data_IF_399763637299
#
_entry.id   IF_399763637299
#
_cell.length_a   1.000
_cell.length_b   1.000
_cell.length_c   1.000
_cell.angle_alpha   90.00
_cell.angle_beta   90.00
_cell.angle_gamma   90.00
#
_symmetry.space_group_name_H-M   'P 1'
#
loop_
_entity.id
_entity.type
_entity.pdbx_description
1 polymer ?
#
# COMPACT_ATOMS: atom_id res chain seq x y z
N UNK A 1 2.39 -7.28 1.61
CA UNK A 1 2.51 -8.67 2.19
C UNK A 1 3.30 -8.97 2.48
N UNK A 2 4.61 -9.53 0.99
CA UNK A 2 5.12 -9.94 1.39
C UNK A 2 6.59 -10.20 2.05
N UNK A 3 6.47 -8.65 1.65
CA UNK A 3 7.58 -8.18 2.71
C UNK A 3 7.12 -7.63 4.49
N UNK A 4 6.40 -8.03 4.75
CA UNK A 4 5.70 -8.25 6.08
C UNK A 4 5.59 -9.64 6.65
N UNK A 5 5.55 -10.98 5.41
CA UNK A 5 5.39 -11.83 5.81
C UNK A 5 6.72 -12.44 5.94
N UNK A 6 7.85 -12.31 5.24
CA UNK A 6 9.32 -12.16 5.32
C UNK A 6 9.85 -11.60 6.86
N UNK A 7 9.02 -10.51 7.29
CA UNK A 7 9.34 -9.89 8.94
C UNK A 7 9.13 -10.98 10.33
N UNK A 8 7.80 -12.04 9.14
CA UNK A 8 7.50 -12.63 10.90
C UNK A 8 5.85 -12.24 10.62
N UNK A 9 5.20 -11.02 10.09
CA UNK A 9 3.94 -11.28 10.75
C UNK A 9 2.57 -12.44 10.34
N UNK A 10 2.03 -12.65 10.61
CA UNK A 10 0.76 -13.33 10.23
C UNK A 10 -0.15 -12.67 9.29
N UNK A 11 0.47 -12.80 7.71
CA UNK A 11 -0.19 -12.03 6.60
C UNK A 11 -1.17 -12.74 6.12
N UNK A 12 -2.24 -12.00 5.50
CA UNK A 12 -3.19 -12.68 4.96
C UNK A 12 -3.16 -11.18 3.52
N UNK A 13 -3.47 -12.29 2.55
CA UNK A 13 -3.53 -11.86 1.36
C UNK A 13 -5.33 -11.90 0.64
N UNK A 14 -5.95 -10.78 0.85
CA UNK A 14 -7.31 -10.63 0.00
C UNK A 14 -7.50 -10.12 -0.95
N UNK A 15 -7.40 -10.79 -2.13
CA UNK A 15 -7.75 -10.36 -3.64
C UNK A 15 -8.44 -11.10 -4.60
N UNK A 16 -8.54 -10.72 -6.14
CA UNK A 16 -8.85 -11.86 -7.03
C UNK A 16 -7.60 -11.72 -7.69
N UNK A 17 -7.91 -13.49 -8.05
CA UNK A 17 -6.39 -13.86 -9.17
C UNK A 17 -7.21 -14.32 -10.41
N UNK A 18 -7.16 -14.41 -11.71
CA UNK A 18 -8.10 -15.20 -12.88
C UNK A 18 -7.58 -16.61 -12.99
N UNK A 19 -7.70 -16.92 -13.78
CA UNK A 19 -7.88 -18.52 -14.31
C UNK A 19 -7.02 -19.16 -15.38
N UNK A 20 -5.56 -18.54 -14.94
CA UNK A 20 -4.76 -18.64 -15.68
C UNK A 20 -3.10 -18.88 -14.63
N UNK A 21 -1.96 -19.09 -15.39
CA UNK A 21 -1.14 -19.65 -15.03
C UNK A 21 -0.23 -18.56 -14.17
N UNK A 22 0.00 -17.23 -13.87
CA UNK A 22 -0.17 -16.01 -13.25
C UNK A 22 -0.57 -15.97 -11.85
N UNK A 23 -1.83 -16.87 -12.19
CA UNK A 23 -2.26 -17.05 -10.89
C UNK A 23 -1.93 -17.61 -10.00
N UNK A 24 -1.75 -18.84 -10.48
CA UNK A 24 -0.78 -19.72 -10.04
C UNK A 24 0.61 -19.93 -9.25
N UNK A 25 1.54 -18.76 -10.08
CA UNK A 25 2.64 -18.45 -9.97
C UNK A 25 2.57 -17.57 -8.73
N UNK A 26 1.39 -16.68 -8.62
CA UNK A 26 1.56 -15.61 -7.65
C UNK A 26 1.19 -16.40 -6.07
N UNK A 27 0.26 -17.55 -6.23
CA UNK A 27 -0.06 -17.73 -5.00
C UNK A 27 1.23 -18.62 -4.82
N UNK A 28 1.95 -19.20 -5.27
CA UNK A 28 2.80 -20.48 -4.86
C UNK A 28 4.22 -19.24 -4.40
N UNK A 29 4.20 -17.60 -4.96
CA UNK A 29 5.07 -17.10 -4.49
C UNK A 29 4.57 -16.37 -2.88
N UNK A 30 3.18 -16.61 -2.80
CA UNK A 30 2.80 -15.79 -1.87
C UNK A 30 3.16 -16.62 -0.33
N UNK A 31 2.65 -18.23 -0.78
CA UNK A 31 3.17 -19.25 0.21
C UNK A 31 4.68 -19.03 0.76
N UNK A 32 5.82 -19.45 -0.45
CA UNK A 32 6.77 -19.30 -0.15
C UNK A 32 7.22 -17.95 0.53
N UNK A 33 6.29 -16.78 0.83
CA UNK A 33 7.39 -15.96 1.37
C UNK A 33 5.79 -15.76 2.72
N UNK A 34 5.69 -16.58 3.05
CA UNK A 34 5.02 -16.94 4.21
C UNK A 34 3.21 -16.30 4.44
N UNK A 35 2.99 -15.70 3.27
CA UNK A 35 1.74 -15.53 3.45
C UNK A 35 0.35 -15.94 2.91
N UNK A 36 -0.70 -16.16 3.70
CA UNK A 36 -1.56 -17.05 3.91
C UNK A 36 -2.46 -16.47 2.28
N UNK A 37 -2.97 -17.81 1.80
CA UNK A 37 -3.51 -17.46 0.66
C UNK A 37 -5.19 -17.45 0.47
N UNK A 38 -5.87 -18.08 1.36
CA UNK A 38 -7.16 -18.53 1.89
C UNK A 38 -8.08 -17.57 1.39
N UNK A 39 -7.77 -16.27 1.19
CA UNK A 39 -8.67 -15.18 0.84
C UNK A 39 -8.62 -14.73 -0.46
N UNK A 40 -7.93 -15.33 -1.40
CA UNK A 40 -7.47 -15.37 -2.70
C UNK A 40 -8.87 -16.09 -3.07
N UNK A 41 -9.66 -14.86 -4.47
CA UNK A 41 -10.74 -15.66 -4.84
C UNK A 41 -9.98 -15.95 -6.03
N UNK A 42 -10.81 -17.27 -6.60
CA UNK A 42 -10.16 -17.27 -8.63
C UNK A 42 -11.41 -17.20 -8.89
N UNK A 43 -11.25 -16.30 -10.08
CA UNK A 43 -12.23 -15.60 -11.12
C UNK A 43 -11.97 -15.99 -12.44
N UNK A 44 -13.00 -16.12 -13.19
CA UNK A 44 -12.98 -16.56 -14.75
C UNK A 44 -12.45 -15.28 -15.38
N UNK A 45 -11.23 -15.62 -16.46
CA UNK A 45 -10.50 -14.73 -16.80
C UNK A 45 -9.14 -13.85 -15.94
N UNK A 46 -8.31 -13.21 -17.10
CA UNK A 46 -6.90 -13.11 -16.90
C UNK A 46 -6.51 -12.71 -15.45
N UNK A 47 -5.74 -12.97 -14.58
CA UNK A 47 -5.50 -12.14 -13.80
C UNK A 47 -4.84 -10.74 -14.21
N UNK A 48 -4.80 -9.53 -13.34
CA UNK A 48 -4.02 -8.34 -13.28
C UNK A 48 -2.41 -8.82 -13.75
N UNK A 49 -1.96 -7.79 -14.65
CA UNK A 49 -0.63 -7.79 -15.25
C UNK A 49 -0.27 -6.19 -15.52
N UNK A 50 0.82 -6.12 -15.59
CA UNK A 50 1.78 -4.87 -15.58
C UNK A 50 3.15 -5.00 -16.18
N UNK A 51 3.08 -5.56 -17.74
CA UNK A 51 3.90 -5.05 -18.76
C UNK A 51 4.57 -4.36 -18.60
N UNK A 52 6.18 -4.79 -18.50
CA UNK A 52 7.27 -2.94 -18.04
C UNK A 52 7.39 -3.22 -19.71
N UNK A 53 7.86 -2.22 -20.43
CA UNK A 53 9.05 -1.84 -21.39
C UNK A 53 9.96 -1.00 -21.13
N UNK A 54 11.21 -1.11 -21.24
CA UNK A 54 12.27 -0.14 -21.17
C UNK A 54 12.86 0.28 -22.22
N UNK A 55 13.11 1.40 -22.51
CA UNK A 55 13.31 2.34 -24.03
C UNK A 55 14.88 2.07 -24.19
N UNK A 56 15.33 2.32 -24.92
CA UNK A 56 16.74 2.05 -25.32
C UNK A 56 17.67 3.28 -24.56
N UNK A 57 17.15 4.62 -23.72
CA UNK A 57 17.66 5.47 -22.92
C UNK A 57 17.52 4.66 -20.91
N UNK A 58 16.57 3.52 -21.13
CA UNK A 58 16.60 2.87 -19.64
C UNK A 58 15.24 3.25 -19.17
N UNK A 59 14.23 4.18 -20.13
CA UNK A 59 13.27 4.79 -19.36
C UNK A 59 11.91 3.97 -19.22
N UNK A 60 11.94 3.40 -18.24
CA UNK A 60 10.47 2.52 -18.22
C UNK A 60 8.88 2.94 -18.65
N UNK A 61 8.10 2.15 -19.35
CA UNK A 61 6.30 2.15 -19.62
C UNK A 61 6.21 1.39 -18.97
N UNK A 62 5.24 1.45 -18.12
CA UNK A 62 4.39 0.28 -17.56
C UNK A 62 2.66 0.50 -18.13
N UNK A 63 2.13 -0.48 -18.52
CA UNK A 63 0.63 -0.83 -19.28
C UNK A 63 0.02 -1.44 -18.16
N UNK A 64 -0.48 -1.10 -16.98
CA UNK A 64 -1.71 -1.97 -16.13
C UNK A 64 -2.47 -2.18 -16.91
N UNK A 65 -2.99 -3.57 -17.03
CA UNK A 65 -4.18 -4.27 -17.29
C UNK A 65 -4.52 -5.10 -16.13
N UNK A 66 -5.85 -4.32 -15.38
CA UNK A 66 -6.25 -4.55 -13.96
C UNK A 66 -6.94 -5.94 -14.20
N UNK A 67 -7.33 -6.79 -15.03
CA UNK A 67 -8.07 -8.02 -15.16
C UNK A 67 -8.83 -8.43 -13.91
N UNK A 68 -8.10 -9.47 -13.30
CA UNK A 68 -9.03 -9.60 -11.90
C UNK A 68 -9.18 -8.91 -10.86
N UNK A 69 -8.10 -8.22 -10.56
CA UNK A 69 -8.28 -7.40 -9.97
C UNK A 69 -9.35 -6.38 -10.04
N UNK A 70 -9.78 -5.89 -10.69
CA UNK A 70 -10.96 -5.25 -11.06
C UNK A 70 -12.90 -5.92 -10.54
N UNK A 71 -12.13 -7.26 -10.22
CA UNK A 71 -13.28 -8.24 -9.73
C UNK A 71 -13.64 -8.73 -8.32
N UNK A 72 -12.87 -7.74 -7.79
CA UNK A 72 -12.69 -7.53 -6.13
C UNK A 72 -13.85 -7.27 -5.84
N UNK A 73 -14.55 -7.78 -4.43
CA UNK A 73 -16.09 -6.81 -4.32
C UNK A 73 -15.55 -6.95 -2.43
N UNK A 74 -16.19 -6.14 -2.42
CA UNK A 74 -15.63 -5.39 -0.95
C UNK A 74 -16.48 -5.90 0.20
N UNK A 75 -17.74 -6.40 0.07
CA UNK A 75 -18.23 -7.43 1.11
C UNK A 75 -17.83 -8.81 1.50
N UNK A 76 -17.16 -9.32 0.08
CA UNK A 76 -16.41 -10.69 0.24
C UNK A 76 -15.24 -10.26 0.59
N UNK A 77 -14.69 -8.79 1.03
CA UNK A 77 -13.34 -8.51 1.86
C UNK A 77 -13.99 -8.45 2.95
N UNK A 78 -14.81 -7.78 3.32
CA UNK A 78 -15.16 -7.80 4.70
C UNK A 78 -15.52 -9.06 5.21
N UNK A 79 -16.36 -10.03 4.58
CA UNK A 79 -16.15 -11.30 5.16
C UNK A 79 -15.22 -12.71 5.38
N UNK A 80 -13.81 -11.79 4.84
CA UNK A 80 -12.20 -12.57 4.90
C UNK A 80 -12.20 -12.17 5.98
N UNK A 81 -12.18 -10.29 6.24
CA UNK A 81 -11.78 -9.92 7.34
C UNK A 81 -11.82 -10.68 8.52
N UNK A 82 -13.52 -10.90 8.84
CA UNK A 82 -13.89 -11.05 9.80
C UNK A 82 -13.83 -12.65 10.46
N UNK A 83 -12.87 -13.23 9.56
CA UNK A 83 -12.51 -15.09 9.87
C UNK A 83 -11.26 -14.41 10.15
N UNK A 84 -10.42 -13.51 10.36
CA UNK A 84 -8.86 -13.28 10.64
C UNK A 84 -9.10 -12.92 12.04
N UNK A 85 -8.60 -13.66 12.74
CA UNK A 85 -8.82 -13.55 14.51
C UNK A 85 -7.31 -12.08 14.87
N UNK A 86 -7.56 -11.56 15.72
CA UNK A 86 -6.55 -10.74 16.55
C UNK A 86 -5.71 -9.68 15.41
N UNK A 87 -6.87 -9.52 14.12
CA UNK A 87 -6.26 -8.45 12.93
C UNK A 87 -5.72 -7.58 13.46
N UNK A 88 -4.93 -6.39 13.39
CA UNK A 88 -4.47 -5.56 13.60
C UNK A 88 -4.13 -4.55 12.64
N UNK A 89 -3.28 -4.80 11.43
CA UNK A 89 -3.78 -3.99 10.62
C UNK A 89 -4.11 -3.97 9.24
N UNK A 90 -4.92 -3.37 8.47
CA UNK A 90 -5.29 -3.66 7.24
C UNK A 90 -3.96 -2.82 6.13
N UNK A 91 -3.79 -3.21 5.27
CA UNK A 91 -3.43 -2.49 3.61
C UNK A 91 -3.88 -2.55 2.87
N UNK A 92 -4.24 -1.00 2.19
CA UNK A 92 -4.73 -0.76 0.95
C UNK A 92 -4.18 -0.15 -0.19
N UNK A 93 -4.13 -0.12 -1.64
CA UNK A 93 -3.66 0.37 -2.75
C UNK A 93 -4.70 1.19 -3.75
N UNK A 94 -4.40 1.36 -4.94
CA UNK A 94 -5.17 1.57 -5.82
C UNK A 94 -5.21 1.00 -7.12
N UNK A 95 -5.09 -0.15 -6.90
CA UNK A 95 -4.81 -0.94 -8.35
C UNK A 95 -5.67 -1.89 -7.98
N UNK A 96 -7.30 -1.60 -7.06
CA UNK A 96 -8.34 -2.43 -7.03
C UNK A 96 -9.25 -1.44 -7.20
N UNK A 97 -10.76 -1.43 -7.49
CA UNK A 97 -11.67 -0.41 -7.67
C UNK A 97 -11.81 0.61 -5.66
N UNK A 98 -11.74 1.95 -6.21
CA UNK A 98 -11.45 2.63 -4.87
C UNK A 98 -12.63 2.40 -4.10
N UNK A 99 -13.70 2.06 -4.33
CA UNK A 99 -14.54 1.92 -3.68
C UNK A 99 -14.39 0.53 -2.83
N UNK A 100 -14.15 -0.67 -3.53
CA UNK A 100 -13.46 -1.85 -1.95
C UNK A 100 -12.70 -1.29 -1.10
N UNK A 101 -11.43 -0.70 -1.49
CA UNK A 101 -10.48 0.24 -0.60
C UNK A 101 -11.51 0.79 0.54
N UNK A 102 -11.86 2.09 0.22
CA UNK A 102 -13.22 2.48 0.94
C UNK A 102 -13.95 2.18 1.91
N UNK A 103 -14.82 1.15 1.34
CA UNK A 103 -15.45 0.15 2.07
C UNK A 103 -14.67 -0.78 3.19
N UNK A 104 -13.51 -1.27 2.72
CA UNK A 104 -12.53 -1.70 3.90
C UNK A 104 -12.37 -1.28 4.70
N UNK A 105 -11.77 0.28 4.37
CA UNK A 105 -11.08 1.15 5.43
C UNK A 105 -12.26 1.44 6.23
N UNK A 106 -13.64 1.89 5.66
CA UNK A 106 -14.50 2.04 7.19
C UNK A 106 -15.24 1.28 8.21
N UNK A 107 -14.89 -0.06 7.20
CA UNK A 107 -15.29 -1.28 8.12
C UNK A 107 -14.16 -1.57 9.10
N UNK A 108 -13.12 -1.18 8.78
CA UNK A 108 -11.81 -1.24 9.61
C UNK A 108 -11.80 -0.20 10.79
N UNK A 109 -11.97 0.95 10.67
CA UNK A 109 -12.30 2.01 11.35
C UNK A 109 -13.52 1.69 12.46
N UNK A 110 -14.24 1.26 11.78
CA UNK A 110 -15.65 0.81 12.61
C UNK A 110 -15.29 -0.05 14.12
N UNK A 111 -13.74 -0.93 13.57
CA UNK A 111 -13.73 -2.25 14.56
C UNK A 111 -12.20 -1.71 15.00
N UNK A 112 -11.85 -0.51 15.53
CA UNK A 112 -10.52 -0.44 15.64
C UNK A 112 -9.25 -0.84 14.72
N UNK A 113 -9.58 -1.46 13.89
CA UNK A 113 -8.09 -1.83 13.47
C UNK A 113 -7.46 -0.94 12.23
N UNK A 114 -6.32 -0.92 12.45
CA UNK A 114 -5.33 0.08 11.84
C UNK A 114 -5.78 0.19 10.37
N UNK A 115 -5.47 1.20 9.81
CA UNK A 115 -5.66 1.49 8.61
C UNK A 115 -4.23 1.94 7.58
N UNK A 116 -3.47 1.64 6.62
CA UNK A 116 -2.62 2.15 5.81
C UNK A 116 -2.82 1.85 4.62
N UNK A 117 -3.05 3.31 3.66
CA UNK A 117 -2.98 3.31 2.30
C UNK A 117 -1.85 3.93 2.15
N UNK A 118 -1.57 3.26 0.51
CA UNK A 118 -0.54 3.29 0.16
C UNK A 118 -1.19 3.92 -1.74
N UNK A 119 -1.28 5.21 -1.65
CA UNK A 119 -2.01 5.40 -2.95
C UNK A 119 -1.38 5.35 -4.42
N UNK A 120 -0.92 3.98 -4.26
CA UNK A 120 -0.59 3.77 -6.12
C UNK A 120 -1.55 3.03 -6.59
N UNK A 121 -1.55 3.37 -7.74
CA UNK A 121 -1.12 4.60 -8.51
C UNK A 121 -1.56 5.74 -7.92
N UNK A 122 -1.18 6.57 -8.09
CA UNK A 122 -1.62 8.25 -7.87
C UNK A 122 -2.93 8.49 -8.55
N UNK A 123 -3.94 8.61 -7.56
CA UNK A 123 -5.13 8.74 -7.50
C UNK A 123 -5.55 9.89 -6.79
N UNK A 124 -6.40 11.00 -6.90
CA UNK A 124 -6.74 11.57 -5.83
C UNK A 124 -8.19 10.84 -4.66
N UNK A 125 -7.68 10.27 -3.12
CA UNK A 125 -8.79 9.23 -2.67
C UNK A 125 -10.12 10.43 -2.16
N UNK A 126 -11.04 9.91 -1.84
CA UNK A 126 -11.85 10.25 -1.72
C UNK A 126 -11.39 11.14 -0.44
N UNK A 127 -12.73 12.08 0.78
CA UNK A 127 -12.29 12.28 1.77
C UNK A 127 -13.25 11.00 2.85
N UNK A 128 -13.91 10.58 2.33
CA UNK A 128 -14.44 9.64 3.34
C UNK A 128 -13.04 8.33 3.38
N UNK A 129 -12.52 8.11 2.41
CA UNK A 129 -11.40 6.81 2.46
C UNK A 129 -10.08 7.87 3.30
N UNK A 130 -9.94 8.89 3.09
CA UNK A 130 -8.76 9.81 3.96
C UNK A 130 -9.33 9.81 5.15
N UNK A 131 -10.68 10.12 5.74
CA UNK A 131 -10.89 10.03 7.23
C UNK A 131 -11.14 8.65 7.74
N UNK A 132 -10.82 7.63 6.87
CA UNK A 132 -10.76 6.30 7.49
C UNK A 132 -9.37 5.40 7.25
N UNK A 133 -8.38 6.69 6.73
CA UNK A 133 -7.40 6.07 6.79
C UNK A 133 -6.22 6.52 8.40
N UNK A 134 -5.43 5.44 8.83
CA UNK A 134 -4.77 6.16 9.95
C UNK A 134 -3.23 6.62 9.37
N UNK A 135 -3.09 6.23 8.59
CA UNK A 135 -1.34 6.26 7.90
C UNK A 135 -1.29 6.12 6.14
N UNK A 136 -1.46 7.34 6.00
CA UNK A 136 -1.34 7.73 4.45
C UNK A 136 0.06 8.22 4.21
N UNK A 137 1.08 6.54 2.89
CA UNK A 137 1.95 6.72 2.71
C UNK A 137 2.99 7.00 0.97
N UNK A 138 1.88 8.23 0.89
CA UNK A 138 2.45 8.23 -0.89
C UNK A 138 4.09 8.51 -0.99
N UNK A 139 4.56 7.97 -2.44
CA UNK A 139 6.17 8.53 -2.60
C UNK A 139 5.81 9.85 -3.04
N UNK A 140 6.98 10.94 -3.36
CA UNK A 140 6.95 12.18 -3.95
C UNK A 140 6.27 12.49 -4.91
N UNK A 141 6.14 11.52 -5.94
CA UNK A 141 5.19 11.81 -7.15
C UNK A 141 4.15 11.39 -7.03
N UNK A 142 3.64 10.79 -6.24
CA UNK A 142 1.99 10.33 -5.55
C UNK A 142 1.33 11.62 -4.59
N UNK A 143 2.51 11.96 -3.88
CA UNK A 143 2.56 13.47 -3.11
C UNK A 143 2.31 14.62 -3.94
N UNK A 144 2.67 14.57 -4.69
CA UNK A 144 2.78 16.18 -5.70
C UNK A 144 1.53 15.71 -6.66
N UNK A 145 0.99 14.41 -6.95
CA UNK A 145 -0.16 14.26 -7.93
C UNK A 145 -1.42 14.65 -7.24
N UNK A 146 -1.13 13.70 -5.82
CA UNK A 146 -2.47 14.07 -5.26
C UNK A 146 -3.07 15.27 -4.24
N UNK A 147 -2.00 16.35 -3.80
CA UNK A 147 -1.67 17.61 -3.16
C UNK A 147 -1.45 18.71 -4.30
N UNK A 148 -0.57 18.44 -5.24
CA UNK A 148 -0.69 19.65 -6.25
C UNK A 148 1.03 20.44 -5.08
N UNK A 149 1.25 20.08 -4.44
CA UNK A 149 2.89 20.54 -3.31
C UNK A 149 3.90 19.62 -3.83
N UNK A 150 4.83 20.41 -3.80
CA UNK A 150 6.28 20.14 -3.90
C UNK A 150 6.58 19.29 -2.46
N UNK A 151 7.12 17.69 -2.78
CA UNK A 151 7.27 16.87 -1.78
C UNK A 151 8.45 17.06 -0.67
N UNK A 152 9.36 17.57 -1.49
CA UNK A 152 10.57 17.91 -0.91
C UNK A 152 10.57 19.12 0.20
N UNK A 153 9.56 20.34 0.29
CA UNK A 153 9.26 21.29 1.00
C UNK A 153 8.59 21.30 1.93
N UNK A 154 9.58 20.98 3.49
CA UNK A 154 8.65 20.17 4.96
C UNK A 154 7.31 21.12 4.72
N UNK A 155 7.20 22.74 4.49
CA UNK A 155 6.08 23.59 4.84
C UNK A 155 5.16 23.04 4.18
N UNK A 156 5.47 22.31 2.61
CA UNK A 156 4.30 21.77 2.22
C UNK A 156 3.85 20.36 2.64
N UNK A 157 4.49 19.63 3.32
CA UNK A 157 4.20 18.27 4.07
C UNK A 157 3.72 18.76 5.32
N UNK A 158 3.78 19.59 6.23
CA UNK A 158 3.30 19.91 7.50
C UNK A 158 1.43 20.81 6.58
N UNK A 159 1.82 21.43 5.86
CA UNK A 159 0.07 22.32 5.68
C UNK A 159 -0.98 20.97 4.96
N UNK A 160 0.08 20.03 3.95
CA UNK A 160 -1.01 19.10 3.76
C UNK A 160 -1.42 18.19 4.96
N UNK A 161 -0.63 17.52 5.77
CA UNK A 161 -1.04 16.62 7.32
C UNK A 161 -2.27 17.21 7.79
N UNK A 162 -1.75 18.86 8.05
CA UNK A 162 -2.87 19.79 8.86
C UNK A 162 -4.32 19.58 7.78
N UNK A 163 -4.41 19.00 6.95
CA UNK A 163 -5.66 19.00 6.15
C UNK A 163 -6.65 17.51 5.82
N UNK A 164 -5.50 16.72 6.48
CA UNK A 164 -6.20 15.38 6.80
C UNK A 164 -5.87 14.65 7.92
N UNK A 165 -6.92 14.01 8.19
CA UNK A 165 -6.80 13.17 9.99
C UNK A 165 -5.48 12.28 9.80
N UNK A 166 -5.08 11.73 9.19
CA UNK A 166 -4.19 10.70 8.76
C UNK A 166 -2.54 11.29 8.89
N UNK A 167 -1.84 10.29 9.53
CA UNK A 167 -0.55 10.35 9.97
C UNK A 167 -0.12 10.36 8.50
N UNK A 168 0.83 11.36 7.98
CA UNK A 168 1.87 11.51 7.00
C UNK A 168 3.05 10.73 6.97
N UNK A 169 3.21 9.55 6.03
CA UNK A 169 4.64 9.91 5.64
C UNK A 169 4.81 9.89 3.80
N UNK A 170 5.66 10.63 3.79
CA UNK A 170 5.89 10.13 2.48
C UNK A 170 7.53 9.77 2.52
N UNK A 171 7.33 8.67 0.73
CA UNK A 171 8.99 8.44 0.71
C UNK A 171 9.41 9.18 -0.41
N UNK A 172 10.42 9.10 0.03
CA UNK A 172 11.72 10.14 -1.60
C UNK A 172 12.68 9.91 -1.67
N UNK A 173 12.43 8.40 -1.71
CA UNK A 173 14.01 7.56 -3.21
C UNK A 173 14.99 7.49 -2.34
N UNK A 174 16.15 7.75 -2.30
CA UNK A 174 17.58 7.82 -2.02
C UNK A 174 17.74 8.94 -1.03
N UNK A 175 16.21 10.07 -0.92
CA UNK A 175 16.58 10.45 0.67
C UNK A 175 16.16 9.90 1.05
N UNK A 176 14.96 9.35 1.09
CA UNK A 176 14.47 8.11 2.30
C UNK A 176 13.29 8.59 2.66
N UNK A 177 13.22 9.07 4.03
CA UNK A 177 11.65 8.97 4.41
C UNK A 177 11.55 10.67 5.14
N UNK A 178 10.23 11.23 4.88
CA UNK A 178 9.72 12.21 5.67
C UNK A 178 8.51 11.83 6.46
N UNK A 179 8.42 12.08 7.72
CA UNK A 179 6.96 11.74 8.25
C UNK A 179 6.80 13.35 9.15
N UNK A 180 5.68 13.58 9.26
CA UNK A 180 4.91 14.96 10.03
C UNK A 180 4.70 14.57 11.26
N UNK A 181 5.43 14.98 12.15
CA UNK A 181 4.60 14.35 13.49
C UNK A 181 3.60 15.34 14.45
N UNK A 182 2.84 15.00 15.39
CA UNK A 182 2.29 15.67 15.61
C UNK A 182 2.07 16.75 16.54
N UNK A 183 3.30 17.23 16.81
CA UNK A 183 3.82 18.84 17.14
C UNK A 183 3.94 19.64 15.70
N UNK A 184 3.69 18.93 14.63
CA UNK A 184 3.94 19.76 13.01
C UNK A 184 5.65 19.97 12.95
N UNK A 185 6.36 19.22 13.29
CA UNK A 185 7.51 19.05 12.31
C UNK A 185 7.70 18.01 11.85
N UNK A 186 8.39 18.10 10.69
CA UNK A 186 9.31 16.89 9.99
C UNK A 186 10.09 16.20 10.25
N UNK A 187 10.28 15.39 10.61
CA UNK A 187 11.01 14.23 10.68
C UNK A 187 11.84 13.39 9.61
N UNK A 188 13.14 13.81 9.31
CA UNK A 188 13.85 12.99 7.99
C UNK A 188 14.27 11.67 8.43
N UNK A 189 14.13 10.77 8.20
CA UNK A 189 15.23 9.42 8.17
C UNK A 189 15.85 9.08 6.93
N UNK A 190 16.73 9.21 6.17
CA UNK A 190 17.72 8.98 5.18
C UNK A 190 17.65 7.31 4.50
N UNK A 191 17.88 7.21 3.68
CA UNK A 191 17.98 5.93 3.29
C UNK A 191 19.36 5.43 3.32
N UNK A 192 19.30 3.68 3.42
CA UNK A 192 20.75 3.31 3.49
C UNK A 192 21.44 3.58 2.18
N UNK A 193 22.57 4.18 2.46
CA UNK A 193 23.89 4.04 1.11
C UNK A 193 23.95 2.60 0.35
N UNK A 194 22.84 2.59 -0.72
CA UNK A 194 23.08 1.11 -1.85
C UNK A 194 22.90 1.45 -2.90
N UNK A 195 23.89 0.32 -3.60
CA UNK A 195 24.15 0.88 -5.26
C UNK A 195 22.60 -0.46 -6.05
N UNK A 196 21.66 0.28 -6.08
CA UNK A 196 20.19 0.09 -6.39
C UNK A 196 20.78 -0.16 -7.57
N UNK A 197 20.02 -1.71 -8.08
CA UNK A 197 19.94 -2.17 -9.29
C UNK A 197 18.53 -2.13 -10.07
N UNK A 198 17.70 -2.38 -9.01
CA UNK A 198 16.09 -2.02 -9.44
C UNK A 198 15.32 -1.93 -8.50
N UNK A 199 14.59 -0.93 -8.18
CA UNK A 199 13.82 -0.15 -7.17
C UNK A 199 12.18 -0.68 -7.11
N UNK A 200 12.19 -1.53 -8.16
CA UNK A 200 10.97 -2.09 -8.36
C UNK A 200 10.47 -2.71 -6.76
N UNK A 201 9.33 -2.19 -6.61
CA UNK A 201 8.62 -2.88 -5.29
C UNK A 201 9.58 -1.91 -3.78
N UNK A 202 10.51 -0.96 -3.85
CA UNK A 202 10.85 -0.67 -3.04
C UNK A 202 10.02 -0.17 -2.06
N UNK A 203 9.36 0.74 -2.69
CA UNK A 203 8.12 1.40 -1.45
C UNK A 203 7.11 0.45 -1.12
N UNK A 204 6.79 -1.13 -1.93
CA UNK A 204 5.73 -1.92 -1.45
C UNK A 204 6.84 -2.65 0.16
N UNK A 205 7.90 -2.69 -0.08
CA UNK A 205 8.38 -3.21 0.92
C UNK A 205 8.62 -2.29 1.93
N UNK A 206 9.05 -0.84 1.92
CA UNK A 206 8.62 0.32 2.75
C UNK A 206 7.26 -0.36 3.66
N UNK A 207 6.30 0.06 2.81
CA UNK A 207 4.94 -0.13 3.50
C UNK A 207 4.19 -1.56 4.29
N UNK A 208 5.31 -2.73 3.36
CA UNK A 208 5.18 -3.87 4.44
C UNK A 208 5.60 -3.98 5.75
N UNK A 209 7.10 -3.36 6.10
CA UNK A 209 7.98 -2.98 6.52
C UNK A 209 7.30 -2.14 8.07
N UNK A 210 7.11 -1.53 7.67
CA UNK A 210 6.29 -0.67 8.82
C UNK A 210 5.15 -1.00 9.34
N UNK A 211 4.14 -1.63 8.34
CA UNK A 211 2.76 -2.13 8.70
C UNK A 211 3.20 -3.22 9.95
N UNK A 212 4.48 -3.96 9.57
CA UNK A 212 5.16 -4.94 10.46
C UNK A 212 5.20 -4.60 11.84
N UNK A 213 5.79 -3.35 12.03
CA UNK A 213 6.32 -2.40 12.62
C UNK A 213 5.08 -2.11 13.53
N UNK A 214 4.06 -1.54 13.18
CA UNK A 214 3.23 -1.15 14.02
C UNK A 214 2.48 -1.81 13.84
N UNK A 215 2.12 -3.10 13.78
CA UNK A 215 1.39 -4.38 14.44
C UNK A 215 2.10 -4.83 15.51
N UNK A 216 3.70 -4.67 15.55
CA UNK A 216 4.48 -5.14 16.57
C UNK A 216 4.39 -4.01 17.82
N UNK A 217 4.05 -3.44 17.60
CA UNK A 217 3.71 -2.15 18.94
C UNK A 217 5.27 -1.13 18.42
N UNK A 218 5.68 -1.30 17.45
CA UNK A 218 6.09 0.08 17.52
C UNK A 218 6.39 1.21 17.64
N UNK A 219 6.95 2.17 18.10
CA UNK A 219 6.92 3.91 18.02
C UNK A 219 7.08 4.31 16.93
N UNK A 220 6.76 5.58 16.68
CA UNK A 220 7.29 6.66 15.87
C UNK A 220 8.11 7.78 16.47
N UNK A 221 8.47 6.66 17.15
CA UNK A 221 9.73 8.07 17.67
C UNK A 221 11.45 7.84 17.72
#
# INVERSE_FOLDING_TARGET
AVMAGLMGAETYMITCLGDDVYADMTIDNYKKSGVNVDFIQRVPGSSGVAPIWVDGSGQNRIIVVSGANDLINGDDAIEAIKKIEDLEVIIGQFEIPLEVTEKVFQYAKANSITTILNPAPAKIPSQILLDSTDWFIPNEVEFETISGLNAFDDSNLIKYSNSIESNLIVTLGEEGAAYVNKEGSVIKIKAPEVNAIDTTGAGDAFVGAFSYGIASGYTTK
#
